data_IF_305722324851
#
_entry.id   IF_305722324851
#
_cell.length_a   1.000
_cell.length_b   1.000
_cell.length_c   1.000
_cell.angle_alpha   90.00
_cell.angle_beta   90.00
_cell.angle_gamma   90.00
#
_symmetry.space_group_name_H-M   'P 1'
#
loop_
_entity.id
_entity.type
_entity.pdbx_description
1 polymer ?
#
# COMPACT_ATOMS: atom_id res chain seq x y z
N UNK A 1 0.82 7.40 -11.74
CA UNK A 1 0.34 6.20 -10.80
C UNK A 1 -0.94 6.75 -10.38
N UNK A 2 -1.67 6.25 -9.35
CA UNK A 2 -2.56 6.55 -8.53
C UNK A 2 -2.02 6.85 -7.15
N UNK A 3 -2.82 7.54 -6.53
CA UNK A 3 -2.21 8.06 -4.93
C UNK A 3 -2.82 6.79 -4.17
N UNK A 4 -2.15 6.35 -3.81
CA UNK A 4 -2.78 4.89 -2.49
C UNK A 4 -3.64 5.24 -0.98
N UNK A 5 -3.27 5.99 -1.14
CA UNK A 5 -4.06 7.41 -0.02
C UNK A 5 -5.29 8.01 -0.20
N UNK A 6 -5.41 7.92 -1.22
CA UNK A 6 -6.68 8.32 -1.68
C UNK A 6 -7.74 6.92 -2.42
N UNK A 7 -6.98 5.83 -1.68
CA UNK A 7 -8.24 4.60 -1.46
C UNK A 7 -8.29 4.03 0.23
N UNK A 8 -9.94 3.95 0.00
CA UNK A 8 -9.91 3.74 1.54
C UNK A 8 -9.68 2.12 1.58
N UNK A 9 -9.38 1.69 2.85
CA UNK A 9 -9.35 0.57 3.46
C UNK A 9 -9.86 -0.55 3.03
N UNK A 10 -11.31 -0.14 3.14
CA UNK A 10 -12.04 -1.75 2.20
C UNK A 10 -11.91 -1.74 0.55
N UNK A 11 -11.36 -0.41 -0.45
CA UNK A 11 -11.42 -0.58 -1.57
C UNK A 11 -10.08 -1.28 -1.80
N UNK A 12 -8.91 -0.71 -0.88
CA UNK A 12 -7.59 -1.64 -1.27
C UNK A 12 -7.56 -3.10 -0.61
N UNK A 13 -8.40 -3.60 0.25
CA UNK A 13 -8.76 -4.89 1.14
C UNK A 13 -9.48 -5.70 -0.44
N UNK A 14 -10.57 -5.37 -0.55
CA UNK A 14 -11.43 -5.82 -2.18
C UNK A 14 -10.54 -5.84 -3.57
N UNK A 15 -9.02 -4.41 -3.86
CA UNK A 15 -8.77 -4.93 -5.08
C UNK A 15 -7.42 -6.34 -4.71
N UNK A 16 -6.58 -6.11 -3.27
CA UNK A 16 -5.50 -6.86 -2.83
C UNK A 16 -6.53 -8.72 -2.99
N UNK A 17 -7.61 -8.75 -2.27
CA UNK A 17 -8.10 -9.86 -1.97
C UNK A 17 -8.65 -10.36 -3.92
N UNK A 18 -9.10 -9.93 -4.27
CA UNK A 18 -8.62 -10.03 -5.95
C UNK A 18 -7.60 -10.41 -6.71
N UNK A 19 -6.18 -10.37 -6.03
CA UNK A 19 -5.48 -10.31 -6.72
C UNK A 19 -4.72 -11.43 -6.29
N UNK A 20 -5.35 -12.37 -5.06
CA UNK A 20 -4.69 -13.23 -4.30
C UNK A 20 -3.70 -12.66 -3.07
N UNK A 21 -4.22 -11.82 -2.19
CA UNK A 21 -3.44 -10.70 -1.57
C UNK A 21 -4.25 -10.84 -0.46
N UNK A 22 -3.74 -11.51 0.65
CA UNK A 22 -4.78 -11.39 1.91
C UNK A 22 -4.82 -10.11 2.67
N UNK A 23 -5.43 -9.66 3.65
CA UNK A 23 -5.94 -8.30 4.09
C UNK A 23 -5.36 -8.10 5.10
N UNK A 24 -4.33 -8.82 5.77
CA UNK A 24 -3.06 -8.44 6.93
C UNK A 24 -2.38 -7.68 6.14
N UNK A 25 -1.83 -7.89 4.58
CA UNK A 25 -1.09 -7.33 4.28
C UNK A 25 -1.75 -5.47 3.95
N UNK A 26 -2.94 -4.89 3.43
CA UNK A 26 -3.36 -3.78 3.51
C UNK A 26 -3.05 -3.38 4.65
N UNK A 27 -3.46 -4.22 5.80
CA UNK A 27 -3.52 -3.47 7.21
C UNK A 27 -1.94 -3.03 7.63
N UNK A 28 -0.74 -3.73 6.96
CA UNK A 28 0.93 -3.60 7.20
C UNK A 28 0.75 -2.52 6.67
N UNK A 29 0.06 -2.18 5.29
CA UNK A 29 0.23 -1.25 4.25
C UNK A 29 -0.31 -0.02 5.15
N UNK A 30 -1.32 0.02 5.22
CA UNK A 30 -2.20 1.32 5.62
C UNK A 30 -1.34 1.44 7.49
N UNK A 31 -1.06 0.54 8.10
CA UNK A 31 0.23 1.17 9.32
C UNK A 31 1.24 2.24 8.68
N UNK A 32 1.91 1.40 8.10
CA UNK A 32 2.63 2.16 7.14
C UNK A 32 2.90 3.48 6.79
N UNK A 33 1.51 3.31 5.85
CA UNK A 33 0.72 5.04 5.65
C UNK A 33 0.52 6.27 6.39
N UNK A 34 -0.41 5.57 7.29
CA UNK A 34 -0.91 6.10 8.44
C UNK A 34 0.04 6.48 9.61
N UNK A 35 0.37 5.91 10.58
CA UNK A 35 1.31 5.61 11.32
C UNK A 35 2.67 6.00 11.51
N UNK A 36 3.29 5.40 9.89
CA UNK A 36 5.06 5.90 9.97
C UNK A 36 4.96 7.07 8.84
N UNK A 37 4.04 7.56 8.57
CA UNK A 37 4.09 8.70 7.42
C UNK A 37 4.93 8.52 6.17
N UNK A 38 4.72 6.89 6.13
CA UNK A 38 6.19 6.74 4.82
C UNK A 38 5.13 6.90 3.62
N UNK A 39 6.41 7.74 2.48
CA UNK A 39 6.69 8.43 1.39
C UNK A 39 6.80 6.92 0.33
N UNK A 40 7.24 6.00 0.81
CA UNK A 40 8.24 4.94 -0.17
C UNK A 40 7.67 3.66 0.32
N UNK A 41 7.33 2.88 -0.69
CA UNK A 41 6.80 1.26 -0.34
C UNK A 41 8.06 0.78 -0.29
N UNK A 42 9.58 1.36 -0.96
CA UNK A 42 11.05 0.33 -0.62
C UNK A 42 11.16 0.41 0.81
N UNK A 43 10.99 1.59 1.49
CA UNK A 43 11.35 1.72 3.17
C UNK A 43 10.36 0.99 3.78
N UNK A 44 9.24 0.13 3.69
CA UNK A 44 8.48 -0.46 4.41
C UNK A 44 8.74 -2.02 4.42
N UNK A 45 10.26 -2.18 5.55
CA UNK A 45 10.85 -2.97 5.53
C UNK A 45 10.04 -4.70 5.75
N UNK A 46 8.85 -4.39 6.65
CA UNK A 46 8.25 -5.01 6.63
C UNK A 46 7.02 -6.27 5.64
N UNK A 47 6.93 -5.58 4.81
CA UNK A 47 6.40 -5.88 3.42
C UNK A 47 7.49 -7.13 2.60
N UNK A 48 6.61 -7.68 1.96
CA UNK A 48 7.65 -8.55 1.02
C UNK A 48 7.67 -7.56 -0.38
N UNK A 49 9.37 -8.23 -0.94
CA UNK A 49 9.75 -7.34 -1.68
C UNK A 49 8.03 -7.56 -3.46
N UNK A 50 7.50 -8.78 -3.22
CA UNK A 50 6.84 -8.69 -4.26
C UNK A 50 5.90 -7.92 -4.32
N UNK A 51 5.20 -7.69 -3.35
CA UNK A 51 3.78 -7.07 -2.67
C UNK A 51 4.64 -5.43 -3.11
N UNK A 52 5.66 -4.63 -2.44
CA UNK A 52 6.62 -3.82 -2.82
C UNK A 52 6.58 -3.30 -4.26
N UNK A 53 6.87 -3.96 -4.87
CA UNK A 53 7.02 -4.37 -6.70
C UNK A 53 5.79 -4.08 -6.63
N UNK A 54 4.47 -4.81 -6.81
CA UNK A 54 3.05 -4.52 -7.45
C UNK A 54 2.80 -3.17 -6.89
N UNK A 55 3.02 -2.65 -5.78
CA UNK A 55 2.71 -1.66 -5.23
C UNK A 55 3.34 -0.35 -5.94
N UNK A 56 4.37 -0.08 -5.87
CA UNK A 56 5.58 0.47 -7.25
C UNK A 56 4.98 1.00 -8.26
N UNK A 57 4.39 -0.19 -9.07
CA UNK A 57 3.86 -0.49 -10.70
C UNK A 57 2.74 0.08 -10.80
N UNK A 58 1.63 0.11 -9.56
CA UNK A 58 0.40 0.54 -9.78
C UNK A 58 -0.04 1.47 -9.15
N UNK A 59 0.55 1.83 -7.99
CA UNK A 59 0.09 3.07 -7.03
C UNK A 59 1.36 3.90 -7.10
N UNK A 60 1.46 4.86 -6.35
CA UNK A 60 2.17 5.81 -5.42
C UNK A 60 2.23 6.47 -4.01
N UNK A 61 2.64 6.84 -3.53
CA UNK A 61 2.82 7.70 -2.06
C UNK A 61 2.90 8.73 -2.52
N UNK A 62 2.05 10.12 -3.00
CA UNK A 62 1.92 11.53 -3.18
C UNK A 62 2.20 11.92 -1.73
N UNK A 63 2.95 12.81 -1.63
CA UNK A 63 2.37 14.05 -0.48
C UNK A 63 1.82 14.86 -0.87
N UNK A 64 0.51 15.07 -1.02
CA UNK A 64 0.36 16.42 -1.22
C UNK A 64 0.48 17.43 0.07
N UNK A 65 0.77 18.64 -1.28
CA UNK A 65 1.57 19.96 -0.09
C UNK A 65 -0.27 20.25 0.69
#
# INVERSE_FOLDING_TARGET
MVDIRNFTYNELVEKFNKIGHPEFRVKQLFKWLYDKCSVDFASMTDISKQFRSFLSENYEINRFE
#
